data_IF_072018877290
#
_entry.id   IF_072018877290
#
_cell.length_a   1.000
_cell.length_b   1.000
_cell.length_c   1.000
_cell.angle_alpha   90.00
_cell.angle_beta   90.00
_cell.angle_gamma   90.00
#
_symmetry.space_group_name_H-M   'P 1'
#
loop_
_entity.id
_entity.type
_entity.pdbx_description
1 polymer ?
#
# COMPACT_ATOMS: atom_id res chain seq x y z
N UNK A 1 -64.50 -51.05 -48.94
CA UNK A 1 -64.09 -50.56 -48.50
C UNK A 1 -65.37 -50.02 -47.14
N UNK A 2 -65.05 -50.71 -45.42
CA UNK A 2 -66.33 -51.28 -44.91
C UNK A 2 -66.03 -49.47 -43.73
N UNK A 3 -67.24 -49.33 -43.99
CA UNK A 3 -67.53 -47.54 -43.87
C UNK A 3 -66.97 -47.56 -41.83
N UNK A 4 -67.14 -48.61 -41.28
CA UNK A 4 -66.97 -48.87 -40.03
C UNK A 4 -65.84 -48.73 -39.29
N UNK A 5 -64.40 -49.23 -40.42
CA UNK A 5 -63.05 -49.30 -40.37
C UNK A 5 -62.70 -47.80 -40.53
N UNK A 6 -63.34 -47.08 -41.27
CA UNK A 6 -63.03 -45.36 -41.55
C UNK A 6 -63.78 -44.70 -40.23
N UNK A 7 -64.93 -45.16 -39.49
CA UNK A 7 -65.21 -44.66 -38.43
C UNK A 7 -64.25 -44.85 -37.09
N UNK A 8 -63.69 -45.89 -36.63
CA UNK A 8 -62.67 -46.17 -36.46
C UNK A 8 -61.62 -45.82 -36.23
N UNK A 9 -61.09 -45.73 -37.20
CA UNK A 9 -59.39 -44.60 -37.36
C UNK A 9 -59.60 -43.26 -37.66
N UNK A 10 -60.92 -42.75 -37.80
CA UNK A 10 -61.24 -41.46 -37.31
C UNK A 10 -61.37 -40.95 -35.72
N UNK A 11 -61.83 -41.89 -34.96
CA UNK A 11 -62.20 -42.07 -33.66
C UNK A 11 -60.63 -42.34 -32.67
N UNK A 12 -59.91 -42.62 -33.13
CA UNK A 12 -58.33 -43.58 -33.05
C UNK A 12 -58.00 -42.11 -33.16
N UNK A 13 -57.95 -41.28 -34.11
CA UNK A 13 -57.39 -39.82 -34.35
C UNK A 13 -57.96 -39.10 -33.77
N UNK A 14 -58.96 -39.08 -33.46
CA UNK A 14 -59.38 -38.05 -32.30
C UNK A 14 -58.71 -38.10 -31.52
N UNK A 15 -58.66 -39.24 -30.98
CA UNK A 15 -58.57 -39.57 -29.30
C UNK A 15 -56.55 -39.15 -29.09
N UNK A 16 -56.26 -39.89 -30.43
CA UNK A 16 -54.75 -39.16 -30.22
C UNK A 16 -54.02 -37.69 -30.24
N UNK A 17 -55.52 -36.92 -31.00
CA UNK A 17 -55.57 -35.29 -31.75
C UNK A 17 -55.58 -34.88 -30.33
N UNK A 18 -56.45 -35.44 -29.27
CA UNK A 18 -56.81 -35.08 -27.49
C UNK A 18 -55.57 -35.48 -27.09
N UNK A 19 -55.32 -36.24 -26.90
CA UNK A 19 -53.88 -36.58 -26.24
C UNK A 19 -52.42 -35.75 -26.32
N UNK A 20 -52.34 -35.51 -27.66
CA UNK A 20 -51.02 -34.60 -28.01
C UNK A 20 -51.61 -33.24 -27.74
N UNK A 21 -53.04 -32.34 -28.07
CA UNK A 21 -53.48 -31.54 -27.50
C UNK A 21 -52.93 -31.44 -25.45
N UNK A 22 -53.38 -32.04 -24.97
CA UNK A 22 -53.33 -32.06 -23.53
C UNK A 22 -51.42 -32.22 -23.54
N UNK A 23 -51.02 -33.01 -23.36
CA UNK A 23 -49.88 -32.84 -23.82
C UNK A 23 -48.71 -31.58 -24.35
N UNK A 24 -49.21 -30.96 -25.32
CA UNK A 24 -48.95 -29.83 -25.54
C UNK A 24 -49.26 -28.71 -24.60
N UNK A 25 -50.56 -28.25 -24.19
CA UNK A 25 -51.00 -27.33 -23.28
C UNK A 25 -49.51 -27.51 -21.78
N UNK A 26 -49.61 -28.97 -21.68
CA UNK A 26 -49.00 -29.03 -20.22
C UNK A 26 -47.35 -29.04 -20.77
N UNK A 27 -46.51 -28.96 -21.72
CA UNK A 27 -45.26 -28.38 -22.33
C UNK A 27 -45.36 -26.59 -22.44
N UNK A 28 -46.51 -26.42 -22.72
CA UNK A 28 -46.61 -24.48 -22.64
C UNK A 28 -46.74 -24.18 -21.17
N UNK A 29 -47.33 -25.15 -20.00
CA UNK A 29 -47.47 -24.59 -18.54
C UNK A 29 -45.99 -25.37 -17.74
N UNK A 30 -45.27 -25.91 -18.32
CA UNK A 30 -43.95 -26.05 -18.05
C UNK A 30 -43.14 -24.89 -18.88
N UNK A 31 -43.14 -24.47 -20.07
CA UNK A 31 -42.33 -23.85 -20.57
C UNK A 31 -42.62 -22.36 -19.90
N UNK A 32 -43.69 -21.54 -19.12
CA UNK A 32 -44.12 -20.81 -18.52
C UNK A 32 -43.97 -20.61 -17.19
N UNK A 33 -43.61 -21.65 -16.58
CA UNK A 33 -43.00 -22.41 -14.91
C UNK A 33 -41.78 -21.54 -15.12
N UNK A 34 -41.46 -22.29 -16.40
CA UNK A 34 -39.77 -22.32 -16.46
C UNK A 34 -39.29 -21.16 -16.99
N UNK A 35 -39.58 -20.33 -17.62
CA UNK A 35 -39.56 -18.56 -17.82
C UNK A 35 -39.52 -17.94 -16.49
N UNK A 36 -40.47 -18.17 -15.47
CA UNK A 36 -40.86 -17.53 -14.48
C UNK A 36 -39.50 -17.05 -13.65
N UNK A 37 -39.19 -19.00 -13.03
CA UNK A 37 -37.92 -19.20 -12.75
C UNK A 37 -36.77 -18.56 -13.23
N UNK A 38 -36.53 -18.10 -14.71
CA UNK A 38 -35.41 -17.72 -15.77
C UNK A 38 -35.39 -16.05 -14.92
N UNK A 39 -36.80 -15.53 -15.54
CA UNK A 39 -36.72 -14.05 -14.61
C UNK A 39 -36.55 -13.82 -13.02
N UNK A 40 -36.88 -15.01 -11.97
CA UNK A 40 -36.26 -14.91 -10.94
C UNK A 40 -34.97 -14.98 -10.46
N UNK A 41 -34.25 -15.99 -11.41
CA UNK A 41 -32.93 -16.37 -11.39
C UNK A 41 -32.11 -14.76 -11.80
N UNK A 42 -32.34 -14.26 -13.06
CA UNK A 42 -32.07 -13.00 -13.79
C UNK A 42 -31.87 -11.83 -12.77
N UNK A 43 -33.24 -11.39 -11.91
CA UNK A 43 -32.81 -10.90 -11.18
C UNK A 43 -32.67 -10.63 -9.80
N UNK A 44 -32.10 -12.12 -9.15
CA UNK A 44 -31.47 -12.42 -8.27
C UNK A 44 -29.79 -12.44 -8.28
N UNK A 45 -29.30 -12.93 -10.10
CA UNK A 45 -28.20 -12.59 -10.27
C UNK A 45 -27.35 -11.83 -10.15
N UNK A 46 -27.87 -10.27 -10.13
CA UNK A 46 -27.21 -8.74 -9.90
C UNK A 46 -26.80 -8.59 -8.50
N UNK A 47 -27.05 -9.25 -7.68
CA UNK A 47 -27.07 -9.26 -6.15
C UNK A 47 -26.14 -9.96 -5.99
N UNK A 48 -25.61 -11.12 -6.56
CA UNK A 48 -24.35 -11.76 -6.59
C UNK A 48 -23.46 -10.87 -6.58
N UNK A 49 -22.83 -10.42 -7.53
CA UNK A 49 -22.14 -9.53 -8.43
C UNK A 49 -22.03 -8.75 -7.36
N UNK A 50 -22.84 -7.61 -7.03
CA UNK A 50 -22.69 -6.87 -5.88
C UNK A 50 -22.24 -7.32 -4.80
N UNK A 51 -22.73 -8.42 -3.89
CA UNK A 51 -22.56 -8.94 -2.40
C UNK A 51 -20.60 -9.66 -2.74
N UNK A 52 -20.28 -10.22 -4.02
CA UNK A 52 -18.75 -10.45 -4.16
C UNK A 52 -18.32 -9.37 -4.40
N UNK A 53 -18.48 -8.01 -4.97
CA UNK A 53 -17.66 -6.62 -4.65
C UNK A 53 -17.68 -6.36 -3.31
N UNK A 54 -18.40 -5.95 -2.46
CA UNK A 54 -18.98 -5.56 -1.13
C UNK A 54 -17.80 -6.75 -0.41
N UNK A 55 -17.39 -8.16 -0.55
CA UNK A 55 -16.66 -9.02 0.02
C UNK A 55 -15.20 -8.73 -0.36
N UNK A 56 -15.18 -8.70 -1.66
CA UNK A 56 -13.75 -7.70 -1.65
C UNK A 56 -13.18 -6.77 -1.20
N UNK A 57 -14.07 -5.55 -1.14
CA UNK A 57 -13.83 -4.42 -0.19
C UNK A 57 -13.51 -4.74 1.08
N UNK A 58 -14.43 -5.78 1.97
CA UNK A 58 -14.23 -5.88 3.27
C UNK A 58 -12.71 -6.84 3.22
N UNK A 59 -12.52 -7.82 2.65
CA UNK A 59 -11.19 -8.48 2.52
C UNK A 59 -9.96 -7.25 2.88
N UNK A 60 -9.94 -6.60 1.67
CA UNK A 60 -8.84 -5.05 1.60
C UNK A 60 -8.70 -4.34 2.76
N UNK A 61 -10.10 -4.43 3.55
CA UNK A 61 -10.16 -3.75 4.44
C UNK A 61 -9.48 -4.45 5.90
N UNK A 62 -9.62 -5.37 5.96
CA UNK A 62 -9.35 -6.73 6.70
C UNK A 62 -8.36 -6.65 6.61
N UNK A 63 -7.56 -6.49 5.63
CA UNK A 63 -6.13 -6.71 5.57
C UNK A 63 -5.20 -5.42 5.88
N UNK A 64 -5.45 -4.54 5.41
CA UNK A 64 -5.58 -2.79 5.82
C UNK A 64 -5.60 -2.78 7.59
N UNK A 65 -6.39 -3.40 8.40
CA UNK A 65 -6.33 -3.49 9.38
C UNK A 65 -5.68 -4.44 10.10
N UNK A 66 -5.30 -5.34 9.59
CA UNK A 66 -4.15 -6.27 9.69
C UNK A 66 -2.70 -5.82 10.29
N UNK A 67 -2.79 -4.76 8.77
CA UNK A 67 -1.15 -4.07 8.75
C UNK A 67 -1.37 -2.84 9.75
N UNK A 68 -2.06 -2.01 10.05
CA UNK A 68 -2.37 -1.20 10.92
C UNK A 68 -2.28 -1.79 12.55
N UNK A 69 -2.36 -3.45 12.66
CA UNK A 69 -2.40 -3.84 13.90
C UNK A 69 -0.96 -4.50 13.86
N UNK A 70 -0.57 -5.07 13.19
CA UNK A 70 0.87 -5.40 13.06
C UNK A 70 2.33 -3.96 12.86
N UNK A 71 1.98 -3.28 12.69
CA UNK A 71 2.59 -1.77 12.72
C UNK A 71 2.35 -1.44 14.44
N UNK A 72 1.01 -1.52 14.57
CA UNK A 72 0.88 -0.70 16.37
C UNK A 72 1.33 -1.83 17.53
N UNK A 73 1.64 -3.06 16.67
CA UNK A 73 2.28 -4.36 17.64
C UNK A 73 3.63 -4.10 17.39
N UNK A 74 3.76 -3.71 16.27
CA UNK A 74 5.51 -3.16 16.70
C UNK A 74 6.06 -2.16 17.39
N UNK A 75 5.32 -0.91 17.51
CA UNK A 75 5.16 0.17 18.12
C UNK A 75 5.25 -0.11 19.50
N UNK A 76 4.33 -0.83 20.05
CA UNK A 76 4.37 -1.02 21.46
C UNK A 76 5.19 -2.38 21.29
N UNK A 77 5.82 -3.16 21.02
CA UNK A 77 7.02 -4.20 21.51
C UNK A 77 8.25 -3.24 21.64
N UNK A 78 8.30 -2.21 20.59
CA UNK A 78 9.65 -1.01 20.54
C UNK A 78 9.72 -0.39 21.98
N UNK A 79 8.21 0.29 22.49
CA UNK A 79 7.79 1.14 23.44
C UNK A 79 7.70 0.31 24.96
N UNK A 80 7.85 -1.39 24.88
CA UNK A 80 8.12 -1.89 25.97
C UNK A 80 9.49 -2.18 26.17
N UNK A 81 10.01 -2.67 24.75
CA UNK A 81 11.64 -2.78 25.19
C UNK A 81 12.47 -1.75 25.71
N UNK A 82 11.91 -0.10 25.36
CA UNK A 82 12.64 1.10 25.41
C UNK A 82 12.31 0.85 26.97
N UNK A 83 11.38 0.15 27.40
CA UNK A 83 10.95 0.65 28.84
C UNK A 83 11.58 -0.47 29.55
N UNK A 84 12.22 -1.78 29.01
CA UNK A 84 13.26 -2.53 29.85
C UNK A 84 14.79 -2.21 29.98
N UNK A 85 14.83 -1.28 28.88
CA UNK A 85 16.34 -0.91 28.60
C UNK A 85 16.54 0.05 29.70
N UNK A 86 15.71 0.85 30.48
CA UNK A 86 15.31 1.49 31.49
C UNK A 86 16.30 0.93 33.00
N UNK A 87 16.30 -0.87 33.12
CA UNK A 87 16.84 -1.22 34.56
C UNK A 87 18.11 -1.98 34.21
N UNK A 88 18.36 -2.07 32.61
CA UNK A 88 20.08 -3.38 32.61
C UNK A 88 20.93 -1.81 31.49
N UNK A 89 21.71 -2.05 31.87
CA UNK A 89 23.05 -1.30 31.05
C UNK A 89 22.63 -1.00 29.69
N UNK A 90 21.89 0.12 29.19
CA UNK A 90 22.10 0.40 28.05
C UNK A 90 23.26 0.01 27.07
N UNK A 91 23.12 -0.63 26.27
CA UNK A 91 24.43 -1.28 25.71
C UNK A 91 24.83 0.05 24.38
N UNK A 92 24.94 1.34 24.53
CA UNK A 92 25.67 2.21 24.15
C UNK A 92 26.53 2.04 22.73
N UNK A 93 26.89 0.93 23.10
CA UNK A 93 28.07 0.14 22.09
C UNK A 93 26.68 -0.09 20.68
N UNK A 94 25.59 -1.07 21.10
CA UNK A 94 24.33 -1.82 20.21
C UNK A 94 23.63 -0.60 19.39
N UNK A 95 23.43 1.08 20.28
CA UNK A 95 22.86 2.01 19.52
C UNK A 95 23.71 2.59 18.64
N UNK A 96 24.84 2.85 18.73
CA UNK A 96 26.24 2.79 17.86
C UNK A 96 26.43 2.19 16.78
N UNK A 97 26.28 0.77 16.70
CA UNK A 97 26.70 0.23 15.82
C UNK A 97 25.17 0.24 14.89
N UNK A 98 23.91 0.03 15.54
CA UNK A 98 23.07 -0.24 14.48
C UNK A 98 23.03 1.45 13.76
N UNK A 99 23.46 2.29 14.40
CA UNK A 99 23.52 3.65 13.69
C UNK A 99 24.25 3.82 12.47
N UNK A 100 25.30 3.40 13.10
CA UNK A 100 26.33 3.49 11.75
C UNK A 100 26.12 2.38 10.73
N UNK A 101 25.06 1.08 10.92
CA UNK A 101 24.80 0.15 10.10
C UNK A 101 23.97 0.73 9.19
N UNK A 102 23.12 1.28 9.97
CA UNK A 102 21.82 2.24 9.00
C UNK A 102 22.47 3.26 7.95
N UNK A 103 23.25 4.21 8.69
CA UNK A 103 24.32 4.96 7.75
C UNK A 103 24.52 4.83 6.61
N UNK A 104 25.26 3.24 6.27
CA UNK A 104 26.34 2.49 5.86
C UNK A 104 25.14 2.32 4.84
N UNK A 105 24.33 1.48 5.16
CA UNK A 105 23.14 1.09 4.29
C UNK A 105 22.47 2.41 3.58
N UNK A 106 21.75 3.17 4.23
CA UNK A 106 21.78 4.77 3.38
C UNK A 106 22.45 4.92 2.24
N UNK A 107 23.45 5.34 2.51
CA UNK A 107 24.82 5.41 1.82
C UNK A 107 24.96 4.84 0.82
N UNK A 108 24.74 2.97 0.96
CA UNK A 108 24.95 2.05 0.18
C UNK A 108 23.75 2.37 -1.23
N UNK A 109 22.51 2.60 -0.63
CA UNK A 109 21.18 2.40 -0.94
C UNK A 109 21.60 3.92 -1.86
N UNK A 110 22.24 5.21 -1.46
CA UNK A 110 22.39 6.22 -2.46
C UNK A 110 22.88 6.00 -3.25
N UNK A 111 24.40 5.13 -3.07
CA UNK A 111 24.78 5.04 -4.41
C UNK A 111 24.25 4.54 -5.27
N UNK A 112 23.97 3.44 -4.96
CA UNK A 112 23.00 1.89 -5.76
C UNK A 112 21.85 2.87 -6.77
N UNK A 113 21.64 4.03 -5.96
CA UNK A 113 20.14 4.79 -6.45
C UNK A 113 21.09 5.94 -8.12
N UNK A 114 22.02 6.07 -7.20
CA UNK A 114 22.56 7.28 -8.12
C UNK A 114 23.13 6.30 -9.73
N UNK A 115 23.46 5.22 -8.94
CA UNK A 115 24.17 4.16 -10.26
C UNK A 115 23.16 3.52 -11.66
N UNK A 116 22.18 2.98 -10.85
CA UNK A 116 20.84 2.28 -11.21
C UNK A 116 20.56 3.81 -12.26
N UNK A 117 20.51 5.02 -12.40
CA UNK A 117 20.25 6.08 -13.36
C UNK A 117 21.07 6.60 -13.71
N UNK A 118 22.17 6.43 -14.19
CA UNK A 118 23.80 6.69 -14.53
C UNK A 118 23.94 7.87 -13.88
N UNK A 119 23.34 8.12 -13.08
CA UNK A 119 23.95 9.66 -12.61
C UNK A 119 25.05 9.58 -11.56
N UNK A 120 26.30 10.41 -11.77
CA UNK A 120 27.16 10.24 -11.27
C UNK A 120 27.04 11.19 -9.71
N UNK A 121 26.60 12.03 -10.24
CA UNK A 121 26.24 13.10 -9.21
C UNK A 121 25.17 12.88 -8.04
N UNK A 122 25.32 13.10 -6.72
CA UNK A 122 24.60 12.86 -5.63
C UNK A 122 23.68 14.19 -5.31
N UNK A 123 22.39 14.14 -5.24
CA UNK A 123 22.08 15.80 -5.02
C UNK A 123 22.53 15.74 -3.33
N UNK A 124 22.80 17.15 -2.82
CA UNK A 124 23.46 17.14 -1.83
C UNK A 124 22.17 17.85 -1.11
N UNK A 125 21.28 17.91 -1.06
CA UNK A 125 19.73 17.70 -0.06
C UNK A 125 19.96 16.45 0.60
N UNK A 126 19.96 15.26 -0.28
CA UNK A 126 19.90 14.02 0.38
C UNK A 126 21.20 13.34 1.18
N UNK A 127 22.18 14.57 0.94
CA UNK A 127 23.65 14.18 2.19
C UNK A 127 22.53 15.58 3.69
N UNK A 128 22.50 16.78 3.54
CA UNK A 128 22.04 17.58 4.44
C UNK A 128 20.72 16.80 4.92
N UNK A 129 19.94 15.91 4.30
CA UNK A 129 19.09 15.11 5.21
C UNK A 129 19.70 13.91 6.05
N UNK A 130 20.49 13.19 5.61
CA UNK A 130 21.65 12.27 6.36
C UNK A 130 22.47 12.91 7.54
N UNK A 131 22.76 14.48 7.57
CA UNK A 131 23.39 14.80 8.55
C UNK A 131 22.20 15.59 9.42
N UNK A 132 21.08 16.05 8.80
CA UNK A 132 20.41 16.06 10.12
C UNK A 132 19.76 14.98 10.76
N UNK A 133 19.46 13.75 10.13
CA UNK A 133 19.73 12.00 10.86
C UNK A 133 20.61 12.35 11.92
N UNK A 134 21.48 12.16 11.71
CA UNK A 134 22.65 11.96 12.58
C UNK A 134 22.72 13.45 14.05
N UNK A 135 22.72 14.23 13.28
CA UNK A 135 22.45 15.62 13.99
C UNK A 135 21.25 15.16 15.13
N UNK A 136 19.99 14.86 15.05
CA UNK A 136 18.83 14.11 15.92
C UNK A 136 19.14 12.92 16.92
N UNK A 137 20.01 12.18 16.23
CA UNK A 137 20.24 11.18 17.38
C UNK A 137 21.80 11.40 17.96
N UNK A 138 22.82 12.20 17.55
CA UNK A 138 23.37 12.72 18.72
C UNK A 138 22.97 13.52 19.92
N UNK A 139 21.76 14.30 19.39
CA UNK A 139 20.61 15.23 20.44
C UNK A 139 19.70 14.18 21.21
N UNK A 140 19.61 13.07 20.56
CA UNK A 140 18.81 12.15 21.58
C UNK A 140 19.42 10.92 22.46
N UNK A 141 20.92 10.96 22.04
CA UNK A 141 22.07 10.57 22.81
C UNK A 141 22.55 11.38 24.22
N UNK A 142 22.67 13.03 24.27
CA UNK A 142 22.58 13.78 24.83
C UNK A 142 21.44 13.90 25.96
N UNK A 143 20.22 14.02 25.29
CA UNK A 143 19.46 14.02 26.06
C UNK A 143 18.82 12.78 27.26
N UNK A 144 19.35 11.99 26.89
CA UNK A 144 19.52 10.42 27.59
C UNK A 144 21.07 10.47 28.22
N UNK A 145 21.65 11.28 28.78
CA UNK A 145 23.27 11.61 29.24
C UNK A 145 24.28 10.18 28.56
N UNK A 146 23.52 9.59 27.63
CA UNK A 146 24.84 8.34 27.02
C UNK A 146 25.76 8.99 26.02
N UNK A 147 25.79 10.19 26.21
CA UNK A 147 26.97 10.86 25.26
C UNK A 147 28.58 11.57 25.73
N UNK A 148 29.38 10.55 26.30
CA UNK A 148 30.23 10.87 27.48
C UNK A 148 31.16 11.70 26.56
N UNK A 149 30.45 13.37 26.61
CA UNK A 149 31.52 14.63 26.01
C UNK A 149 31.94 15.43 27.33
N UNK A 150 33.17 16.01 26.64
CA UNK A 150 33.54 16.70 27.62
C UNK A 150 32.88 18.48 27.23
N UNK A 151 32.16 19.09 28.36
CA UNK A 151 31.67 20.37 28.24
C UNK A 151 32.82 21.66 27.23
N UNK A 152 33.81 21.02 27.10
CA UNK A 152 34.90 21.66 25.82
C UNK A 152 34.37 21.25 24.64
N UNK A 153 34.49 19.70 24.18
CA UNK A 153 34.12 18.84 23.16
C UNK A 153 32.42 19.55 22.59
N UNK A 154 31.57 19.67 23.32
CA UNK A 154 30.28 19.77 23.13
C UNK A 154 30.18 21.54 22.94
N UNK A 155 30.91 22.20 23.43
CA UNK A 155 30.71 23.89 22.57
C UNK A 155 31.92 23.77 21.51
N UNK A 156 32.94 22.82 21.31
CA UNK A 156 33.29 23.36 19.71
C UNK A 156 32.87 22.66 18.55
N UNK A 157 32.09 21.13 18.79
CA UNK A 157 31.48 21.01 18.43
C UNK A 157 30.07 21.94 17.59
N UNK A 158 29.30 22.55 18.67
CA UNK A 158 28.24 23.43 18.28
C UNK A 158 28.98 24.40 16.96
N UNK A 159 30.31 24.96 17.46
CA UNK A 159 31.06 25.81 16.81
C UNK A 159 30.94 25.57 15.38
N UNK A 160 31.59 23.85 15.07
CA UNK A 160 31.85 23.84 14.15
C UNK A 160 30.77 23.51 13.07
N UNK A 161 29.66 23.05 13.73
CA UNK A 161 27.98 22.32 13.46
C UNK A 161 27.32 24.17 12.85
N UNK A 162 27.68 24.75 13.30
CA UNK A 162 27.00 26.43 13.13
C UNK A 162 28.12 27.27 11.84
N UNK A 163 29.43 27.34 11.92
CA UNK A 163 30.34 27.57 10.82
C UNK A 163 29.46 26.40 9.47
N UNK A 164 29.61 25.12 10.05
CA UNK A 164 29.11 24.18 8.57
C UNK A 164 27.66 24.78 7.95
N UNK A 165 26.51 24.81 8.92
CA UNK A 165 25.52 25.34 8.57
C UNK A 165 25.65 27.14 7.93
N UNK A 166 26.26 27.93 8.18
CA UNK A 166 26.84 28.99 7.46
C UNK A 166 27.48 28.54 6.56
N UNK A 167 27.85 28.04 5.81
CA UNK A 167 28.95 27.66 4.55
C UNK A 167 27.55 26.90 3.68
N UNK A 168 26.76 26.37 4.27
CA UNK A 168 25.78 25.85 3.11
C UNK A 168 24.83 27.02 3.06
N UNK A 169 24.38 27.77 3.73
CA UNK A 169 23.54 28.52 3.82
C UNK A 169 24.22 29.48 2.63
N UNK A 170 25.76 29.84 2.82
CA UNK A 170 26.27 30.85 1.68
C UNK A 170 26.03 30.27 0.44
N UNK A 171 26.41 28.90 0.32
CA UNK A 171 26.31 28.27 -0.86
C UNK A 171 24.62 28.28 -1.58
N UNK A 172 23.93 27.46 -0.57
CA UNK A 172 22.64 27.69 -1.47
C UNK A 172 22.18 29.74 -1.84
N UNK A 173 22.55 30.08 -1.04
CA UNK A 173 22.50 31.86 -1.28
C UNK A 173 23.29 32.28 -2.70
N UNK A 174 24.87 31.39 -3.12
CA UNK A 174 25.26 31.38 -4.67
C UNK A 174 24.66 31.14 -5.79
N UNK A 175 23.85 29.35 -5.07
CA UNK A 175 23.15 29.22 -6.37
C UNK A 175 21.88 29.72 -6.58
N UNK A 176 21.26 29.90 -5.43
CA UNK A 176 20.15 31.19 -5.70
C UNK A 176 20.68 31.87 -6.30
N UNK A 177 21.91 32.76 -6.44
CA UNK A 177 22.15 33.67 -7.56
C UNK A 177 22.74 33.45 -8.53
N UNK A 178 23.30 32.39 -8.51
CA UNK A 178 23.71 31.32 -10.07
C UNK A 178 22.19 31.36 -10.64
N UNK A 179 21.53 30.69 -10.67
CA UNK A 179 20.01 30.26 -10.90
C UNK A 179 19.43 31.37 -11.79
N UNK A 180 19.19 32.50 -10.66
CA UNK A 180 18.52 34.04 -11.25
C UNK A 180 19.37 34.49 -12.14
N UNK A 181 20.56 34.28 -12.46
CA UNK A 181 21.35 34.75 -13.57
C UNK A 181 20.60 34.12 -14.87
N UNK A 182 21.00 32.53 -14.58
CA UNK A 182 20.70 31.94 -15.86
C UNK A 182 19.57 31.86 -16.16
N UNK A 183 18.75 32.48 -15.19
CA UNK A 183 16.74 32.40 -15.78
C UNK A 183 16.84 34.03 -16.17
N UNK A 184 17.84 34.93 -16.26
CA UNK A 184 17.67 35.87 -16.85
C UNK A 184 17.75 36.46 -18.07
N UNK A 185 19.28 35.27 -18.60
CA UNK A 185 19.79 34.73 -19.80
C UNK A 185 18.94 34.30 -20.72
N UNK A 186 17.84 33.59 -20.47
CA UNK A 186 17.02 32.90 -21.14
C UNK A 186 15.95 34.16 -21.68
N UNK A 187 15.78 34.97 -20.98
CA UNK A 187 14.57 35.94 -21.24
C UNK A 187 15.29 37.01 -22.74
N UNK A 188 16.80 37.08 -23.09
CA UNK A 188 16.34 37.88 -23.43
C UNK A 188 16.96 36.84 -25.66
#
# INVERSE_FOLDING_TARGET
>A
MNVESLLAQATVAKDRYIEVEAKNNDYKLILDNQKVLINDFAQSMPDIDETEKKMQELDNEIASIDEQLQQSQSILIQALSANKAKKESTDVSGILSNTISTLQDTLFDLGSAATSQNEFNVPIFKLIDLEESVSKIIGSLEEANLYPESEKDHAERIKRTQLHSAKLAQFLRLLKEIYAKASAEQKE
#
